data_IF_345251728180
#
_entry.id   IF_345251728180
#
_cell.length_a   1.000
_cell.length_b   1.000
_cell.length_c   1.000
_cell.angle_alpha   90.00
_cell.angle_beta   90.00
_cell.angle_gamma   90.00
#
_symmetry.space_group_name_H-M   'P 1'
#
loop_
_entity.id
_entity.type
_entity.pdbx_description
1 polymer ?
#
# COMPACT_ATOMS: atom_id res chain seq x y z
N UNK A 1 26.49 -4.32 11.75
CA UNK A 1 26.35 -4.27 13.78
C UNK A 1 26.89 -6.02 13.18
N UNK A 2 27.53 -5.91 14.89
CA UNK A 2 28.22 -7.27 15.09
C UNK A 2 26.57 -8.30 15.89
N UNK A 3 27.00 -9.24 15.21
CA UNK A 3 26.20 -10.57 15.45
C UNK A 3 25.64 -10.73 16.84
N UNK A 4 26.41 -11.00 17.96
CA UNK A 4 26.46 -10.96 19.16
C UNK A 4 25.10 -10.12 19.82
N UNK A 5 25.18 -8.61 19.53
CA UNK A 5 24.19 -7.59 19.98
C UNK A 5 22.80 -7.70 19.46
N UNK A 6 22.82 -8.10 18.08
CA UNK A 6 21.39 -8.25 17.62
C UNK A 6 20.66 -9.37 18.32
N UNK A 7 21.55 -10.60 18.69
CA UNK A 7 20.64 -11.95 19.35
C UNK A 7 19.96 -11.73 20.79
N UNK A 8 20.42 -10.66 21.61
CA UNK A 8 20.86 -10.15 22.65
C UNK A 8 19.19 -9.09 22.42
N UNK A 9 19.51 -8.12 21.53
CA UNK A 9 18.10 -7.34 21.24
C UNK A 9 17.16 -8.49 21.03
N UNK A 10 16.96 -8.90 19.99
CA UNK A 10 15.97 -9.97 19.66
C UNK A 10 15.45 -10.79 20.95
N UNK A 11 16.00 -10.92 21.92
CA UNK A 11 15.65 -11.96 22.80
C UNK A 11 14.86 -10.87 23.61
N UNK A 12 15.31 -9.54 24.22
CA UNK A 12 14.79 -9.33 24.88
C UNK A 12 13.49 -8.12 23.85
N UNK A 13 13.29 -8.10 23.07
CA UNK A 13 12.44 -7.21 22.58
C UNK A 13 11.08 -8.65 22.34
N UNK A 14 11.68 -10.09 22.23
CA UNK A 14 10.66 -11.45 22.30
C UNK A 14 10.24 -11.24 23.57
N UNK A 15 10.81 -11.21 24.83
CA UNK A 15 10.63 -11.19 26.03
C UNK A 15 9.84 -10.08 27.00
N UNK A 16 10.26 -9.17 26.45
CA UNK A 16 9.60 -7.92 26.72
C UNK A 16 9.62 -6.28 26.08
N UNK A 17 8.67 -6.90 25.25
CA UNK A 17 8.61 -5.52 24.14
C UNK A 17 8.25 -4.04 24.50
N UNK A 18 7.02 -3.84 25.88
CA UNK A 18 6.40 -2.93 26.19
C UNK A 18 8.02 -2.23 27.10
N UNK A 19 9.04 -2.74 27.40
CA UNK A 19 10.13 -2.39 28.38
C UNK A 19 10.94 -1.64 27.39
N UNK A 20 11.22 -2.20 25.99
CA UNK A 20 12.55 -2.64 25.16
C UNK A 20 11.68 -1.37 23.93
N UNK A 21 10.49 -0.80 24.15
CA UNK A 21 10.07 0.48 23.44
C UNK A 21 9.78 1.28 24.28
N UNK A 22 9.54 1.26 26.25
CA UNK A 22 9.76 2.48 27.08
C UNK A 22 11.49 3.26 26.70
N UNK A 23 12.21 1.93 27.02
CA UNK A 23 13.90 2.98 26.94
C UNK A 23 14.66 3.51 25.08
N UNK A 24 13.57 3.05 24.19
CA UNK A 24 13.26 3.42 22.84
C UNK A 24 12.64 5.43 23.19
N UNK A 25 11.75 4.92 23.84
CA UNK A 25 10.87 6.41 23.60
C UNK A 25 11.15 7.51 24.74
N UNK A 26 11.66 7.08 25.78
CA UNK A 26 13.03 7.94 27.10
C UNK A 26 13.84 8.85 26.92
N UNK A 27 13.52 10.20 26.33
CA UNK A 27 14.32 11.14 25.65
C UNK A 27 15.44 11.35 27.14
N UNK A 28 15.03 10.48 28.73
CA UNK A 28 15.74 10.81 29.64
C UNK A 28 17.05 9.86 29.54
N UNK A 29 17.61 9.18 28.93
CA UNK A 29 18.34 7.45 28.57
C UNK A 29 19.35 8.59 28.02
N UNK A 30 18.87 9.45 27.34
CA UNK A 30 20.24 10.55 26.23
C UNK A 30 20.90 11.30 26.96
N UNK A 31 20.07 11.80 28.25
CA UNK A 31 20.52 12.78 29.16
C UNK A 31 21.71 11.72 30.29
N UNK A 32 22.18 10.90 30.59
CA UNK A 32 22.74 10.15 31.06
C UNK A 32 24.28 10.78 30.56
N UNK A 33 24.88 11.17 31.79
CA UNK A 33 26.89 11.35 31.30
C UNK A 33 27.34 10.01 30.50
N UNK A 34 27.66 10.42 29.49
CA UNK A 34 28.61 9.10 29.08
C UNK A 34 29.60 8.60 29.42
N UNK A 35 29.44 6.98 29.74
CA UNK A 35 30.41 6.58 30.56
C UNK A 35 31.75 5.94 29.57
N UNK A 36 32.95 6.19 29.62
CA UNK A 36 33.95 5.91 29.03
C UNK A 36 33.82 6.12 27.64
N UNK A 37 33.78 6.95 26.91
CA UNK A 37 33.61 7.39 25.31
C UNK A 37 32.72 6.37 24.39
N UNK A 38 32.05 5.71 25.07
CA UNK A 38 30.89 4.93 24.37
C UNK A 38 29.50 5.48 24.51
N UNK A 39 29.60 5.84 23.02
CA UNK A 39 28.28 6.52 22.67
C UNK A 39 26.90 5.59 22.48
N UNK A 40 26.77 5.00 23.78
CA UNK A 40 25.25 4.05 23.43
C UNK A 40 23.94 4.38 22.96
N UNK A 41 23.75 5.56 22.50
CA UNK A 41 22.89 6.40 22.24
C UNK A 41 22.06 5.91 20.81
N UNK A 42 23.43 6.41 19.81
CA UNK A 42 23.40 6.17 18.29
C UNK A 42 23.45 4.63 18.25
N UNK A 43 23.94 4.36 18.33
CA UNK A 43 24.26 2.55 17.96
C UNK A 43 23.18 1.84 18.49
N UNK A 44 22.47 1.96 20.00
CA UNK A 44 21.52 1.58 20.18
C UNK A 44 20.39 1.44 19.29
N UNK A 45 19.76 2.68 19.27
CA UNK A 45 18.94 3.18 17.75
C UNK A 45 19.17 2.74 16.81
N UNK A 46 20.32 2.98 16.31
CA UNK A 46 20.52 2.40 15.07
C UNK A 46 20.26 0.59 14.82
N UNK A 47 20.22 0.03 15.97
CA UNK A 47 20.30 -1.52 16.27
C UNK A 47 19.01 -1.78 16.43
N UNK A 48 17.97 -1.12 16.98
CA UNK A 48 16.96 -1.46 17.51
C UNK A 48 15.76 -1.08 16.23
N UNK A 49 16.23 0.24 15.70
CA UNK A 49 15.31 0.38 14.12
C UNK A 49 15.85 -0.93 12.98
N UNK A 50 17.36 -1.17 13.21
CA UNK A 50 17.40 -2.31 12.26
C UNK A 50 16.83 -3.73 12.61
N UNK A 51 16.59 -4.24 13.88
CA UNK A 51 16.20 -5.28 14.45
C UNK A 51 14.41 -5.46 14.39
N UNK A 52 13.74 -4.20 14.09
CA UNK A 52 12.16 -3.66 14.09
C UNK A 52 11.94 -3.91 12.67
N UNK A 53 12.66 -3.44 11.69
CA UNK A 53 12.77 -3.92 10.21
C UNK A 53 12.99 -5.31 10.18
N UNK A 54 14.06 -5.45 10.70
CA UNK A 54 13.87 -6.86 10.26
C UNK A 54 12.95 -8.04 10.89
N UNK A 55 12.53 -7.79 11.68
CA UNK A 55 10.91 -8.28 12.40
C UNK A 55 9.83 -8.38 11.20
N UNK A 56 9.64 -7.13 10.62
CA UNK A 56 8.40 -6.45 10.22
C UNK A 56 8.73 -7.45 8.98
N UNK A 57 10.00 -7.54 8.21
CA UNK A 57 10.64 -8.00 6.84
C UNK A 57 10.24 -9.72 6.93
N UNK A 58 10.61 -9.82 8.57
CA UNK A 58 10.20 -11.79 8.17
C UNK A 58 8.90 -12.05 8.83
N UNK A 59 8.08 -10.81 9.55
CA UNK A 59 6.76 -11.34 9.33
C UNK A 59 6.38 -10.89 7.76
N UNK A 60 5.97 -9.93 6.94
CA UNK A 60 6.09 -10.17 5.94
C UNK A 60 6.04 -11.44 5.20
N UNK A 61 7.76 -12.12 5.18
CA UNK A 61 7.88 -13.24 4.34
C UNK A 61 7.34 -14.27 4.49
N UNK A 62 6.76 -14.40 6.17
CA UNK A 62 6.13 -15.58 6.75
C UNK A 62 4.66 -15.65 6.43
N UNK A 63 3.92 -14.96 5.75
CA UNK A 63 2.62 -14.42 5.51
C UNK A 63 2.46 -15.50 4.06
N UNK A 64 1.19 -16.54 4.15
CA UNK A 64 0.38 -17.64 3.77
C UNK A 64 0.48 -16.84 2.57
N UNK A 65 0.68 -17.28 1.18
CA UNK A 65 0.06 -16.97 0.31
C UNK A 65 -1.76 -17.12 -0.02
N UNK A 66 -2.41 -16.34 -0.39
CA UNK A 66 -4.01 -16.15 -0.65
C UNK A 66 -3.82 -16.88 -1.48
N UNK A 67 -4.93 -17.43 -1.52
CA UNK A 67 -5.26 -18.54 -2.77
C UNK A 67 -7.33 -17.99 -3.44
N UNK A 68 -7.53 -18.14 -4.69
CA UNK A 68 -8.72 -17.74 -5.14
C UNK A 68 -8.46 -16.98 -5.92
N UNK A 69 -10.23 -16.51 -6.18
CA UNK A 69 -10.27 -15.82 -7.58
C UNK A 69 -9.18 -14.44 -7.55
N UNK A 70 -9.28 -13.82 -8.78
CA UNK A 70 -9.01 -11.87 -8.66
C UNK A 70 -10.48 -11.40 -8.93
N UNK A 71 -10.04 -10.42 -8.16
CA UNK A 71 -11.34 -9.63 -7.91
C UNK A 71 -10.93 -8.11 -8.67
N UNK A 72 -12.01 -7.43 -9.70
CA UNK A 72 -11.27 -5.95 -10.51
C UNK A 72 -12.14 -5.09 -9.77
N UNK A 73 -12.01 -4.32 -8.86
CA UNK A 73 -12.63 -2.55 -8.88
C UNK A 73 -12.39 -1.96 -9.76
N UNK A 74 -13.70 -1.84 -10.81
CA UNK A 74 -13.43 -1.04 -11.63
C UNK A 74 -13.90 0.20 -12.06
N UNK A 75 -13.25 0.97 -13.25
CA UNK A 75 -14.20 2.09 -13.23
C UNK A 75 -15.73 2.12 -14.13
N UNK A 76 -16.18 3.35 -14.19
CA UNK A 76 -17.73 3.16 -14.56
C UNK A 76 -17.72 2.66 -15.85
N UNK A 77 -16.96 2.34 -16.94
CA UNK A 77 -17.00 1.87 -18.16
C UNK A 77 -17.09 0.31 -17.93
N UNK A 78 -16.13 0.37 -16.83
CA UNK A 78 -16.60 -1.35 -16.63
C UNK A 78 -18.14 -2.06 -16.40
N UNK A 79 -19.34 -1.38 -16.37
CA UNK A 79 -20.24 -1.51 -15.85
C UNK A 79 -21.06 -2.84 -16.66
N UNK A 80 -20.52 -2.82 -18.06
CA UNK A 80 -21.02 -3.98 -18.99
C UNK A 80 -19.99 -5.57 -18.19
N UNK A 81 -18.78 -5.09 -17.93
CA UNK A 81 -18.25 -5.99 -17.13
C UNK A 81 -18.91 -6.48 -15.67
N UNK A 82 -19.31 -5.57 -15.27
CA UNK A 82 -20.08 -6.24 -14.03
C UNK A 82 -21.08 -6.75 -14.19
N UNK A 83 -22.44 -6.67 -15.38
CA UNK A 83 -23.25 -6.71 -15.54
C UNK A 83 -22.94 -8.57 -16.00
N UNK A 84 -22.12 -8.99 -16.51
CA UNK A 84 -21.60 -9.87 -17.11
C UNK A 84 -21.69 -11.23 -16.19
N UNK A 85 -21.19 -10.88 -14.98
CA UNK A 85 -20.97 -11.70 -13.56
C UNK A 85 -19.65 -11.92 -13.63
N UNK A 86 -18.80 -12.66 -13.28
CA UNK A 86 -17.75 -13.82 -13.20
C UNK A 86 -17.14 -14.41 -14.46
N UNK A 87 -16.56 -13.60 -15.35
CA UNK A 87 -15.98 -14.13 -16.84
C UNK A 87 -14.51 -14.62 -16.20
N UNK A 88 -13.80 -15.89 -16.60
CA UNK A 88 -12.72 -16.15 -16.38
C UNK A 88 -11.77 -15.94 -15.38
N UNK A 89 -12.54 -16.09 -14.62
CA UNK A 89 -12.02 -16.37 -12.66
C UNK A 89 -11.99 -14.62 -12.49
N UNK A 90 -12.34 -13.79 -13.13
CA UNK A 90 -12.01 -11.82 -12.85
C UNK A 90 -13.69 -12.20 -11.93
N UNK A 91 -13.73 -11.04 -10.72
CA UNK A 91 -15.09 -10.65 -10.35
C UNK A 91 -14.93 -9.47 -10.49
N UNK A 92 -15.75 -8.52 -11.07
CA UNK A 92 -15.50 -7.31 -11.41
C UNK A 92 -17.14 -6.50 -11.02
N UNK A 93 -16.36 -5.57 -10.28
CA UNK A 93 -17.34 -4.56 -9.63
C UNK A 93 -17.05 -2.81 -9.54
N UNK A 94 -18.08 -2.22 -9.99
CA UNK A 94 -17.71 -0.96 -10.60
C UNK A 94 -17.93 -0.45 -9.14
N UNK A 95 -16.65 0.61 -8.99
CA UNK A 95 -16.20 1.39 -7.68
C UNK A 95 -15.69 2.87 -8.31
N UNK A 96 -16.87 3.93 -8.36
CA UNK A 96 -16.81 5.04 -8.96
C UNK A 96 -16.42 6.40 -8.21
N UNK A 97 -16.42 5.65 -6.92
CA UNK A 97 -16.11 6.70 -5.11
C UNK A 97 -15.23 5.68 -4.19
N UNK A 98 -14.22 6.81 -3.88
CA UNK A 98 -13.71 5.98 -2.27
C UNK A 98 -14.70 5.23 -1.60
N UNK A 99 -16.28 5.83 -1.54
CA UNK A 99 -16.88 5.03 -0.76
C UNK A 99 -17.34 3.65 -1.05
N UNK A 100 -17.41 3.75 -2.37
CA UNK A 100 -18.15 2.59 -3.73
C UNK A 100 -17.24 1.51 -3.21
N UNK A 101 -15.87 2.17 -3.48
CA UNK A 101 -14.54 1.39 -3.10
C UNK A 101 -14.91 0.56 -2.29
N UNK A 102 -14.63 1.21 -1.27
CA UNK A 102 -14.86 0.61 0.32
C UNK A 102 -16.13 -0.82 0.43
N UNK A 103 -17.37 -0.42 -0.47
CA UNK A 103 -18.05 -1.23 0.25
C UNK A 103 -17.51 -2.06 -0.70
N UNK A 104 -17.17 -2.20 -2.07
CA UNK A 104 -16.92 -3.23 -3.36
C UNK A 104 -15.38 -4.15 -2.44
N UNK A 105 -14.66 -3.26 -1.86
CA UNK A 105 -13.66 -4.21 -0.98
C UNK A 105 -14.41 -5.04 -0.22
N UNK A 106 -15.33 -4.82 0.81
CA UNK A 106 -15.57 -6.05 1.85
C UNK A 106 -16.58 -6.57 1.05
N UNK A 107 -17.16 -6.37 -0.26
CA UNK A 107 -17.93 -7.84 -0.67
C UNK A 107 -16.76 -8.68 -1.56
N UNK A 108 -15.27 -7.98 -1.67
CA UNK A 108 -14.61 -8.73 -2.88
C UNK A 108 -13.33 -9.51 -1.41
N UNK A 109 -13.77 -9.13 -0.39
CA UNK A 109 -12.50 -9.88 0.77
C UNK A 109 -12.14 -11.56 0.64
N UNK A 110 -13.32 -11.96 -0.10
CA UNK A 110 -13.00 -13.84 -0.22
C UNK A 110 -11.83 -13.99 -1.44
N UNK A 111 -11.51 -12.87 -2.03
CA UNK A 111 -10.64 -13.29 -3.53
C UNK A 111 -8.87 -12.96 -2.92
N UNK A 112 -8.63 -13.25 -3.48
CA UNK A 112 -6.75 -13.94 -3.33
C UNK A 112 -5.82 -12.53 -3.91
N UNK A 113 -6.20 -11.98 -4.87
CA UNK A 113 -6.41 -10.26 -5.80
C UNK A 113 -6.97 -9.92 -5.93
N UNK A 114 -6.52 -8.46 -5.50
CA UNK A 114 -7.25 -7.61 -5.81
C UNK A 114 -6.96 -6.45 -6.78
N UNK A 115 -7.64 -6.36 -8.40
CA UNK A 115 -6.69 -5.02 -8.76
C UNK A 115 -7.55 -3.99 -8.88
N UNK A 116 -7.63 -2.78 -8.51
CA UNK A 116 -7.68 -1.60 -8.08
C UNK A 116 -7.60 -0.55 -8.84
N UNK A 117 -8.80 -0.15 -9.73
CA UNK A 117 -8.90 1.45 -10.43
C UNK A 117 -9.18 2.53 -9.70
N UNK A 118 -7.97 3.17 -8.90
CA UNK A 118 -8.08 4.30 -8.29
C UNK A 118 -9.42 5.36 -8.73
N UNK A 119 -10.53 5.91 -8.04
CA UNK A 119 -11.42 6.46 -8.08
C UNK A 119 -11.01 8.02 -8.53
N UNK A 120 -12.04 8.37 -9.53
CA UNK A 120 -11.67 9.97 -10.07
C UNK A 120 -12.68 10.76 -9.18
N UNK A 121 -12.59 10.20 -7.97
CA UNK A 121 -13.60 11.47 -6.92
C UNK A 121 -12.65 12.46 -6.37
N UNK A 122 -13.01 13.12 -6.40
CA UNK A 122 -12.85 14.85 -5.30
C UNK A 122 -13.67 15.16 -4.26
N UNK A 123 -14.98 14.30 -3.59
CA UNK A 123 -15.73 14.38 -2.75
C UNK A 123 -15.47 13.49 -2.03
N UNK A 124 -14.21 13.18 -1.63
CA UNK A 124 -14.26 12.00 -0.70
C UNK A 124 -13.81 12.69 0.73
N UNK A 125 -13.49 12.09 1.78
CA UNK A 125 -13.60 12.58 2.86
C UNK A 125 -11.82 11.90 3.63
N UNK A 126 -11.32 11.98 4.16
CA UNK A 126 -10.52 11.63 4.90
C UNK A 126 -10.43 10.01 5.63
N UNK A 127 -11.36 9.65 6.27
CA UNK A 127 -12.20 8.88 6.76
C UNK A 127 -12.81 7.92 5.86
N UNK A 128 -13.05 8.04 4.28
CA UNK A 128 -13.18 7.41 3.26
C UNK A 128 -11.71 6.70 2.88
N UNK A 129 -11.24 7.19 2.87
CA UNK A 129 -9.36 6.87 2.21
C UNK A 129 -8.48 6.23 3.50
N UNK A 130 -9.14 6.55 4.47
CA UNK A 130 -8.14 5.60 5.43
C UNK A 130 -9.26 4.33 5.99
N UNK A 131 -10.38 3.95 5.53
CA UNK A 131 -11.24 2.99 6.34
C UNK A 131 -10.74 2.24 4.67
N UNK A 132 -10.46 2.85 3.31
CA UNK A 132 -10.09 1.93 2.43
C UNK A 132 -8.75 1.37 2.28
N UNK A 133 -7.79 2.20 2.75
CA UNK A 133 -6.20 1.58 2.84
C UNK A 133 -6.61 0.73 4.22
N UNK A 134 -7.44 0.83 5.29
CA UNK A 134 -7.57 -0.83 6.24
C UNK A 134 -7.82 -1.70 5.58
N UNK A 135 -8.46 -1.25 4.42
CA UNK A 135 -9.17 -3.08 3.93
C UNK A 135 -7.88 -3.48 3.52
N UNK A 136 -7.24 -2.00 2.76
CA UNK A 136 -5.91 -2.99 1.73
C UNK A 136 -4.80 -3.46 2.47
N UNK A 137 -5.02 -2.90 3.52
CA UNK A 137 -3.63 -3.56 5.21
C UNK A 137 -3.89 -4.66 5.01
N UNK A 138 -5.02 -5.02 5.56
CA UNK A 138 -5.89 -6.34 5.49
C UNK A 138 -6.19 -7.17 4.23
N UNK A 139 -6.11 -7.36 3.31
CA UNK A 139 -6.53 -8.07 2.19
C UNK A 139 -4.51 -8.53 2.70
N UNK A 140 -3.54 -7.82 2.53
CA UNK A 140 -2.14 -7.80 2.70
C UNK A 140 -1.32 -8.55 3.88
N UNK A 141 -1.90 -8.52 4.90
CA UNK A 141 -1.70 -9.26 6.11
C UNK A 141 -2.64 -10.59 6.00
N UNK A 142 -3.83 -10.95 5.37
CA UNK A 142 -4.16 -12.09 5.18
C UNK A 142 -3.33 -12.62 3.92
N UNK A 143 -2.37 -12.25 3.54
CA UNK A 143 -1.47 -12.91 2.43
C UNK A 143 -1.71 -12.37 0.88
N UNK A 144 -3.29 -11.96 0.69
CA UNK A 144 -3.77 -11.33 -0.72
C UNK A 144 -2.50 -10.73 -1.15
N UNK A 145 -2.81 -10.18 -2.51
CA UNK A 145 -2.52 -9.74 -3.53
C UNK A 145 -3.20 -8.05 -4.04
N UNK A 146 -2.59 -7.06 -4.17
CA UNK A 146 -3.08 -6.05 -4.83
C UNK A 146 -2.72 -5.45 -5.53
N UNK A 147 -2.98 -4.85 -7.01
CA UNK A 147 -2.39 -4.75 -8.26
C UNK A 147 -2.92 -3.33 -8.30
N UNK A 148 -2.41 -1.97 -8.10
CA UNK A 148 -3.17 -0.68 -8.29
C UNK A 148 -2.59 -0.41 -9.52
N UNK A 149 -4.03 0.88 -9.63
CA UNK A 149 -3.30 0.95 -11.40
C UNK A 149 -4.28 2.67 -11.43
N UNK A 150 -3.94 3.50 -11.97
CA UNK A 150 -4.38 4.41 -11.90
C UNK A 150 -5.13 4.84 -13.43
N UNK A 151 -6.24 5.56 -13.30
CA UNK A 151 -7.28 5.59 -14.79
C UNK A 151 -6.55 6.27 -15.68
N UNK A 152 -7.02 6.05 -16.90
CA UNK A 152 -6.98 6.59 -17.83
C UNK A 152 -6.72 7.91 -18.07
N UNK A 153 -5.35 8.50 -18.32
CA UNK A 153 -5.38 10.09 -18.37
C UNK A 153 -5.97 10.83 -20.07
N UNK A 154 -7.16 11.36 -19.73
CA UNK A 154 -8.27 11.85 -20.91
C UNK A 154 -8.27 13.40 -20.94
N UNK A 155 -8.36 14.01 -22.22
CA UNK A 155 -8.73 14.83 -21.92
C UNK A 155 -9.99 15.88 -21.08
N UNK A 156 -11.16 15.19 -21.01
CA UNK A 156 -12.33 15.38 -20.43
C UNK A 156 -11.46 15.04 -18.62
N UNK A 157 -10.69 14.37 -18.16
CA UNK A 157 -10.33 13.96 -16.93
C UNK A 157 -9.50 14.57 -16.23
N UNK A 158 -8.36 15.78 -17.44
CA UNK A 158 -6.84 15.70 -16.65
C UNK A 158 -6.90 16.74 -15.65
N UNK A 159 -8.09 18.02 -15.39
CA UNK A 159 -7.93 18.24 -14.21
C UNK A 159 -7.65 17.30 -13.08
N UNK A 160 -9.00 17.02 -13.18
CA UNK A 160 -9.31 15.58 -11.91
C UNK A 160 -8.27 14.53 -11.41
N UNK A 161 -7.89 14.51 -12.44
CA UNK A 161 -6.53 13.11 -12.63
C UNK A 161 -5.31 14.06 -11.73
N UNK A 162 -4.87 15.47 -12.67
CA UNK A 162 -3.60 16.14 -11.94
C UNK A 162 -4.10 15.97 -10.55
N UNK A 163 -5.01 16.26 -10.07
CA UNK A 163 -5.01 17.08 -8.45
C UNK A 163 -5.08 15.72 -7.32
N UNK A 164 -5.74 14.46 -8.04
CA UNK A 164 -5.92 13.01 -7.59
C UNK A 164 -4.67 12.20 -7.49
N UNK A 165 -3.14 13.07 -8.34
CA UNK A 165 -1.89 11.94 -8.42
C UNK A 165 -1.58 11.81 -6.99
N UNK A 166 -1.13 13.16 -6.41
CA UNK A 166 -0.37 12.68 -5.34
C UNK A 166 -1.06 11.55 -4.39
N UNK A 167 -2.88 12.05 -4.25
CA UNK A 167 -3.44 10.87 -3.46
C UNK A 167 -3.11 9.55 -4.29
N UNK A 168 -3.43 9.46 -4.70
CA UNK A 168 -3.13 8.06 -4.61
C UNK A 168 -1.34 7.27 -4.90
N UNK A 169 -0.51 8.78 -5.42
CA UNK A 169 0.95 8.12 -5.19
C UNK A 169 1.24 7.86 -3.41
N UNK A 170 0.47 8.81 -2.40
CA UNK A 170 0.58 8.17 -0.99
C UNK A 170 -0.10 7.25 -0.98
N UNK A 171 -1.31 6.26 -0.88
CA UNK A 171 -1.94 5.69 -1.33
C UNK A 171 -0.99 4.29 -1.28
N UNK A 172 -0.19 4.07 -2.66
CA UNK A 172 0.61 3.72 -3.28
C UNK A 172 1.62 3.42 -2.24
N UNK A 173 2.36 4.35 -1.98
CA UNK A 173 3.68 4.52 -0.74
C UNK A 173 2.93 3.57 0.17
N UNK A 174 2.03 4.24 0.96
CA UNK A 174 0.99 3.11 2.45
C UNK A 174 1.19 1.42 2.08
N UNK A 175 0.50 1.29 0.75
CA UNK A 175 0.65 0.18 0.11
C UNK A 175 1.70 -1.36 0.17
N UNK A 176 2.94 -0.47 -0.28
CA UNK A 176 4.37 -0.87 -0.77
C UNK A 176 4.91 -0.60 0.80
N UNK A 177 4.53 -0.34 1.52
CA UNK A 177 4.93 -0.29 3.31
C UNK A 177 4.38 -1.45 4.11
N UNK A 178 3.20 -1.91 3.46
CA UNK A 178 2.67 -2.80 4.17
C UNK A 178 3.07 -3.75 3.63
N UNK A 179 3.30 -4.52 2.34
CA UNK A 179 3.53 -5.67 1.43
C UNK A 179 4.38 -6.43 1.99
N UNK A 180 4.51 -7.48 1.79
CA UNK A 180 5.96 -8.41 2.03
C UNK A 180 6.06 -8.55 0.08
N UNK A 181 6.91 -9.00 -0.13
CA UNK A 181 7.33 -9.39 -1.62
C UNK A 181 6.21 -11.05 -1.86
N UNK A 182 5.38 -10.54 -3.30
CA UNK A 182 5.31 -10.40 -4.31
C UNK A 182 4.03 -9.55 -4.00
N UNK A 183 3.58 -9.01 -2.91
CA UNK A 183 2.08 -8.75 -2.77
C UNK A 183 1.73 -7.56 -2.81
N UNK A 184 2.39 -6.31 -3.83
CA UNK A 184 2.04 -4.85 -4.67
C UNK A 184 2.68 -4.84 -5.34
N UNK A 185 1.93 -4.27 -6.49
CA UNK A 185 2.68 -3.81 -7.32
C UNK A 185 2.13 -2.49 -7.85
N UNK A 186 2.66 -1.46 -7.86
CA UNK A 186 2.01 -0.40 -8.88
C UNK A 186 2.37 -0.42 -10.87
N UNK A 187 1.32 -0.14 -11.64
CA UNK A 187 1.22 -0.06 -12.58
C UNK A 187 1.70 1.46 -13.31
N UNK A 188 1.45 2.55 -12.07
CA UNK A 188 1.13 3.36 -12.84
C UNK A 188 3.24 3.56 -13.53
N UNK A 189 2.78 4.62 -14.40
CA UNK A 189 4.34 4.90 -15.24
C UNK A 189 4.48 6.17 -16.11
N UNK A 190 3.92 7.26 -15.06
CA UNK A 190 4.26 8.62 -15.22
C UNK A 190 5.07 9.55 -14.67
N UNK A 191 5.57 10.72 -15.14
CA UNK A 191 6.01 11.97 -14.89
C UNK A 191 5.46 13.24 -15.46
N UNK A 192 5.24 13.76 -14.41
CA UNK A 192 5.58 15.48 -14.55
C UNK A 192 6.09 16.10 -14.58
N UNK A 193 6.66 17.52 -15.19
CA UNK A 193 7.88 18.16 -16.03
C UNK A 193 7.67 18.82 -16.22
N UNK A 194 7.30 20.33 -16.29
CA UNK A 194 7.20 21.66 -16.59
C UNK A 194 5.56 21.86 -16.98
N UNK A 195 4.81 21.42 -15.80
CA UNK A 195 3.22 21.38 -16.52
C UNK A 195 2.65 20.17 -17.55
N UNK A 196 3.44 19.67 -18.18
CA UNK A 196 3.52 18.34 -18.39
C UNK A 196 3.28 16.98 -17.81
N UNK A 197 1.93 16.38 -19.05
CA UNK A 197 2.18 14.51 -18.19
C UNK A 197 2.82 14.16 -19.24
N UNK A 198 4.16 13.24 -18.73
CA UNK A 198 4.53 12.09 -19.79
C UNK A 198 4.22 10.42 -19.32
N UNK A 199 3.79 9.99 -19.77
CA UNK A 199 3.27 8.57 -19.67
C UNK A 199 4.00 7.71 -20.69
N UNK A 200 4.38 6.66 -19.80
CA UNK A 200 5.29 5.23 -20.66
C UNK A 200 4.07 4.50 -21.64
N UNK A 201 4.55 4.43 -22.86
CA UNK A 201 4.32 3.89 -24.24
C UNK A 201 3.46 2.32 -23.16
N UNK A 202 2.25 2.22 -23.01
CA UNK A 202 1.90 0.71 -22.88
C UNK A 202 1.65 0.88 -21.30
N UNK A 203 1.39 2.01 -20.04
CA UNK A 203 1.23 2.25 -19.29
C UNK A 203 -0.57 2.31 -18.97
N UNK A 204 -1.40 1.68 -18.60
CA UNK A 204 -2.58 1.87 -18.32
C UNK A 204 -3.04 3.13 -18.29
N UNK A 205 -2.40 4.60 -17.30
CA UNK A 205 -2.81 5.66 -18.19
C UNK A 205 -2.70 6.27 -19.33
N UNK A 206 -1.92 5.90 -20.09
CA UNK A 206 -2.12 5.64 -21.84
C UNK A 206 -2.83 5.12 -22.22
N UNK A 207 -3.37 4.25 -22.13
CA UNK A 207 -4.29 3.23 -22.62
C UNK A 207 -5.69 3.09 -22.94
N UNK A 208 -5.89 4.58 -23.49
CA UNK A 208 -7.58 5.48 -23.64
C UNK A 208 -8.03 4.66 -24.52
N UNK A 209 -7.70 4.22 -25.36
CA UNK A 209 -8.31 3.01 -26.40
C UNK A 209 -9.30 2.14 -26.24
N UNK A 210 -9.11 1.66 -24.50
CA UNK A 210 -9.51 0.81 -23.95
C UNK A 210 -11.06 1.14 -23.00
N UNK A 211 -10.67 2.62 -22.84
CA UNK A 211 -11.64 3.58 -22.16
C UNK A 211 -12.88 4.72 -22.63
N UNK A 212 -12.59 4.84 -23.92
CA UNK A 212 -13.05 5.91 -25.08
C UNK A 212 -14.46 5.89 -25.02
N UNK A 213 -14.85 6.32 -24.99
CA UNK A 213 -16.81 5.91 -25.55
C UNK A 213 -16.36 6.03 -27.57
N UNK A 214 -16.46 4.65 -27.91
CA UNK A 214 -17.08 4.54 -29.06
C UNK A 214 -18.27 5.24 -29.26
#
# INVERSE_FOLDING_TARGET
MPKPYRRVLRLAYDRCKDWTEFLYVTDGISKHERIDDYCFDRTYDEALKSLKRDLDEQEKNRRSKKQGLTAFAAPENALLLERDGSRRGIITKVATSFEKLRDVLDELKACSTWIIVWPLDTHFTDAQIRETLRRCHQQLEEGGRIVSIFPPLMESNQATWRQLTELWQMIEGALQKKAGPPQFLSTASHKMEGGKVFIEAGAPEGCWNFYGKI
#
